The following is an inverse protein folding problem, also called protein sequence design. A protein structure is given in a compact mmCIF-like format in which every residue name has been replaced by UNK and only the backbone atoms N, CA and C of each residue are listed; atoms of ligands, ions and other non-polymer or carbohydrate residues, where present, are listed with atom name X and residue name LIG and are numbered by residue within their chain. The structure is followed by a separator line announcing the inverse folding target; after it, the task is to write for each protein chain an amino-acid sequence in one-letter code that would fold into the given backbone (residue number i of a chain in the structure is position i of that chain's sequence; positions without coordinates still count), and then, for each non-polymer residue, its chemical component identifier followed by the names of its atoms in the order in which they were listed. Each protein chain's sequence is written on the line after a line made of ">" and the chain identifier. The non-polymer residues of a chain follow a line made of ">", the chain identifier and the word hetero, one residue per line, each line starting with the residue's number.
data_IF_576017494188
#
_entry.id   IF_576017494188
#
_cell.length_a   1.000
_cell.length_b   1.000
_cell.length_c   1.000
_cell.angle_alpha   90.00
_cell.angle_beta   90.00
_cell.angle_gamma   90.00
#
_symmetry.space_group_name_H-M   'P 1'
#
loop_
_entity.id
_entity.type
_entity.pdbx_description
1 polymer ?
#
# COMPACT_ATOMS: atom_id res chain seq x y z
N UNK A 1 -7.32 9.46 -13.61
CA UNK A 1 -7.92 10.54 -12.97
C UNK A 1 -7.37 12.11 -13.53
N UNK A 2 -8.10 12.05 -15.40
CA UNK A 2 -6.88 13.35 -15.31
C UNK A 2 -7.59 14.81 -14.93
N UNK A 3 -8.51 14.81 -14.33
CA UNK A 3 -9.24 15.72 -13.02
C UNK A 3 -7.85 15.75 -12.22
N UNK A 4 -7.36 14.80 -11.44
CA UNK A 4 -6.72 14.89 -10.61
C UNK A 4 -5.48 15.04 -10.75
N UNK A 5 -4.99 14.67 -11.91
CA UNK A 5 -3.57 14.64 -12.72
C UNK A 5 -3.59 16.34 -13.04
N UNK A 6 -4.78 16.98 -13.73
CA UNK A 6 -4.86 18.16 -13.75
C UNK A 6 -4.88 19.39 -12.67
N UNK A 7 -5.44 19.14 -11.62
CA UNK A 7 -5.24 19.87 -10.31
C UNK A 7 -3.78 19.68 -9.79
N UNK A 8 -3.38 18.52 -9.84
CA UNK A 8 -1.98 18.86 -9.22
C UNK A 8 -1.25 19.64 -10.30
N UNK A 9 -1.39 19.79 -11.47
CA UNK A 9 -0.34 20.44 -12.33
C UNK A 9 -0.43 21.89 -12.13
N UNK A 10 -1.78 22.23 -12.12
CA UNK A 10 -2.05 23.73 -12.20
C UNK A 10 -2.13 24.30 -10.71
N UNK A 11 -2.57 23.49 -9.45
CA UNK A 11 -2.53 24.40 -8.43
C UNK A 11 -1.53 23.95 -7.37
N UNK A 12 -0.57 22.20 -7.64
CA UNK A 12 0.12 22.20 -6.85
C UNK A 12 1.55 23.00 -7.13
N UNK A 13 2.15 23.66 -6.17
CA UNK A 13 3.35 24.29 -6.84
C UNK A 13 4.72 23.62 -7.08
N UNK A 14 5.29 24.12 -8.16
CA UNK A 14 6.44 23.60 -8.35
C UNK A 14 6.01 21.69 -9.38
N UNK A 15 4.63 21.04 -8.72
CA UNK A 15 4.36 20.06 -9.40
C UNK A 15 4.87 19.86 -11.05
N UNK A 16 4.30 21.16 -11.69
CA UNK A 16 5.04 20.79 -13.09
C UNK A 16 6.27 21.10 -13.56
N UNK A 17 7.01 21.15 -12.53
CA UNK A 17 8.26 21.45 -12.75
C UNK A 17 9.12 20.37 -12.87
N UNK A 18 8.50 18.99 -12.26
CA UNK A 18 9.70 17.66 -11.84
C UNK A 18 9.20 17.15 -12.74
N UNK A 19 10.69 16.60 -13.58
CA UNK A 19 10.33 15.91 -15.03
C UNK A 19 9.99 14.49 -14.99
N UNK A 20 9.76 13.56 -13.63
CA UNK A 20 8.85 13.07 -13.59
C UNK A 20 8.08 13.25 -12.37
N UNK A 21 6.89 12.89 -12.55
CA UNK A 21 6.17 13.12 -11.56
C UNK A 21 6.35 11.74 -10.41
N UNK A 22 6.69 10.62 -10.81
CA UNK A 22 7.37 9.45 -9.71
C UNK A 22 8.11 10.29 -9.19
N UNK A 23 9.46 11.25 -9.17
CA UNK A 23 10.17 12.32 -8.04
C UNK A 23 9.39 12.43 -6.75
N UNK A 24 8.60 12.63 -6.98
CA UNK A 24 7.59 13.46 -5.80
C UNK A 24 6.87 11.99 -4.87
N UNK A 25 7.07 11.17 -5.39
CA UNK A 25 6.88 10.03 -4.30
C UNK A 25 7.62 9.70 -3.77
N UNK A 26 8.94 9.69 -3.88
CA UNK A 26 10.53 9.45 -2.57
C UNK A 26 9.99 10.96 -1.36
N UNK A 27 9.78 11.88 -1.67
CA UNK A 27 8.96 12.59 -0.16
C UNK A 27 7.83 12.12 0.45
N UNK A 28 7.11 10.99 -0.40
CA UNK A 28 5.67 10.40 0.65
C UNK A 28 6.74 9.12 1.08
N UNK A 29 7.65 8.16 0.21
CA UNK A 29 8.09 7.46 0.95
C UNK A 29 9.25 7.25 1.96
N UNK A 30 9.42 8.58 2.06
CA UNK A 30 10.17 9.47 3.48
C UNK A 30 9.44 9.52 4.57
N UNK A 31 8.69 10.30 4.48
CA UNK A 31 7.35 11.20 5.47
C UNK A 31 6.62 10.27 6.02
N UNK A 32 6.10 9.11 5.33
CA UNK A 32 5.18 8.11 5.69
C UNK A 32 5.63 7.08 7.10
N UNK A 33 6.92 6.44 6.89
CA UNK A 33 7.63 6.18 8.08
C UNK A 33 8.36 6.67 8.96
N UNK A 34 8.36 7.81 8.66
CA UNK A 34 8.91 8.71 9.84
C UNK A 34 7.77 9.09 10.52
N UNK A 35 6.42 9.47 9.88
CA UNK A 35 5.57 9.51 10.97
C UNK A 35 4.74 8.57 11.44
N UNK A 36 4.75 7.57 10.89
CA UNK A 36 4.07 6.06 11.25
C UNK A 36 5.04 5.95 12.80
N UNK A 37 6.64 6.25 12.94
CA UNK A 37 7.31 5.77 13.73
C UNK A 37 7.23 6.71 15.04
N UNK A 38 6.89 8.09 14.79
CA UNK A 38 6.23 9.07 15.44
C UNK A 38 5.10 8.77 16.43
N UNK A 39 4.21 7.95 15.32
CA UNK A 39 3.02 8.33 15.74
C UNK A 39 2.98 6.99 17.00
N UNK A 40 3.94 5.74 16.56
CA UNK A 40 3.80 4.36 17.19
C UNK A 40 4.23 4.95 18.60
N UNK A 41 5.66 5.50 18.69
CA UNK A 41 6.03 6.66 20.21
C UNK A 41 5.08 6.59 20.57
N UNK A 42 4.12 7.43 20.58
CA UNK A 42 3.03 8.13 21.32
C UNK A 42 1.78 7.10 21.62
N UNK A 43 1.76 6.22 20.60
CA UNK A 43 1.14 5.21 21.39
C UNK A 43 1.12 4.48 22.48
N UNK A 44 2.97 4.26 22.20
CA UNK A 44 3.78 3.37 23.48
C UNK A 44 4.06 3.53 24.50
N UNK A 45 3.92 5.28 24.52
CA UNK A 45 4.57 6.21 25.62
C UNK A 45 3.02 6.08 26.51
N UNK A 46 1.81 6.44 25.70
CA UNK A 46 0.41 6.66 26.24
C UNK A 46 -0.64 5.78 25.99
N UNK A 47 -0.88 4.35 25.72
CA UNK A 47 -1.79 3.51 24.86
C UNK A 47 -3.51 4.10 25.34
N UNK A 48 -3.28 3.63 26.84
CA UNK A 48 -4.76 4.90 27.55
C UNK A 48 -5.34 5.68 26.35
N UNK A 49 -4.40 6.56 26.81
CA UNK A 49 -4.84 8.23 25.69
C UNK A 49 -5.00 8.19 24.28
N UNK A 50 -3.61 7.57 23.76
CA UNK A 50 -4.27 7.69 22.35
C UNK A 50 -4.60 6.48 21.53
N UNK A 51 -5.42 5.76 22.34
CA UNK A 51 -6.08 4.25 21.70
C UNK A 51 -7.47 4.79 21.22
N UNK A 52 -7.79 5.56 21.68
CA UNK A 52 -9.27 6.35 21.26
C UNK A 52 -8.81 7.02 19.59
N UNK A 53 -8.21 7.31 19.66
CA UNK A 53 -7.74 8.09 18.17
C UNK A 53 -7.12 7.08 17.40
N UNK A 54 -6.44 6.01 17.60
CA UNK A 54 -5.86 5.05 17.20
C UNK A 54 -6.78 4.26 16.63
N UNK A 55 -7.88 3.44 17.36
CA UNK A 55 -9.03 2.69 16.81
C UNK A 55 -10.04 3.83 15.93
N UNK A 56 -10.27 4.90 15.88
CA UNK A 56 -11.15 5.50 15.20
C UNK A 56 -10.39 5.78 13.85
N UNK A 57 -8.96 5.84 13.63
CA UNK A 57 -8.25 5.93 12.72
C UNK A 57 -8.46 4.22 12.12
N UNK A 58 -8.06 3.67 12.54
CA UNK A 58 -8.55 2.24 12.27
C UNK A 58 -9.45 2.14 11.77
N UNK A 59 -10.51 2.40 12.29
CA UNK A 59 -12.00 2.02 11.81
C UNK A 59 -12.28 2.79 10.28
N UNK A 60 -11.70 4.30 10.52
CA UNK A 60 -11.67 4.83 8.96
C UNK A 60 -11.07 4.29 8.43
N UNK A 61 -9.80 3.98 8.13
CA UNK A 61 -9.14 2.86 6.89
C UNK A 61 -9.89 1.75 6.61
N UNK A 62 -10.38 0.45 7.84
CA UNK A 62 -10.90 -0.19 7.43
C UNK A 62 -12.14 -0.11 6.45
N UNK A 63 -12.96 1.03 7.12
CA UNK A 63 -14.51 1.44 5.79
C UNK A 63 -14.00 2.09 4.71
N UNK A 64 -12.81 2.73 4.50
CA UNK A 64 -12.15 3.02 3.22
C UNK A 64 -11.91 2.05 2.43
N UNK A 65 -11.59 0.56 2.77
CA UNK A 65 -11.14 -0.58 2.43
C UNK A 65 -11.89 -0.75 1.86
N UNK A 66 -13.10 -1.60 2.71
CA UNK A 66 -14.25 -2.12 2.28
C UNK A 66 -14.75 -1.30 1.52
N UNK A 67 -14.99 -0.12 1.35
CA UNK A 67 -15.78 0.98 0.63
C UNK A 67 -15.13 0.56 -0.89
N UNK A 68 -13.95 0.49 -1.11
CA UNK A 68 -13.35 0.21 -2.27
C UNK A 68 -13.67 -1.03 -3.02
N UNK A 69 -14.15 -1.89 -2.40
CA UNK A 69 -14.83 -3.64 -2.65
C UNK A 69 -16.05 -3.49 -3.34
N UNK A 70 -16.87 -2.63 -2.22
CA UNK A 70 -18.09 -2.60 -3.17
C UNK A 70 -18.91 -1.57 -3.90
N UNK A 71 -17.56 -0.62 -4.34
CA UNK A 71 -17.51 0.56 -5.60
C UNK A 71 -16.93 -0.51 -6.52
N UNK A 72 -16.15 -1.88 -6.49
CA UNK A 72 -15.48 -2.61 -7.37
C UNK A 72 -17.17 -3.62 -7.66
N UNK A 73 -18.16 -4.34 -6.73
CA UNK A 73 -18.93 -4.66 -7.13
C UNK A 73 -19.82 -3.79 -7.77
N UNK A 74 -19.94 -2.82 -7.66
CA UNK A 74 -21.13 -1.61 -8.49
C UNK A 74 -20.19 -1.39 -9.65
N UNK A 75 -19.25 -1.89 -10.37
CA UNK A 75 -18.54 -1.58 -11.44
C UNK A 75 -18.32 -0.33 -11.57
N UNK A 76 -17.99 0.62 -11.06
CA UNK A 76 -17.58 1.87 -10.62
C UNK A 76 -15.38 1.91 -11.20
N UNK A 77 -15.02 0.94 -11.01
CA UNK A 77 -13.73 0.55 -11.48
C UNK A 77 -14.00 -0.05 -12.90
N UNK A 78 -13.25 0.88 -13.69
CA UNK A 78 -12.66 -0.22 -15.02
C UNK A 78 -11.28 -0.63 -14.86
N UNK A 79 -10.91 -1.78 -14.91
CA UNK A 79 -9.21 -2.07 -14.91
C UNK A 79 -8.51 -2.13 -16.30
N UNK A 80 -9.16 -1.14 -17.02
CA UNK A 80 -8.86 -0.87 -19.23
C UNK A 80 -8.05 0.40 -18.28
N UNK A 81 -6.57 0.20 -19.48
CA UNK A 81 -6.17 1.55 -19.49
C UNK A 81 -6.19 2.35 -20.75
N UNK A 82 -5.84 3.40 -21.03
CA UNK A 82 -5.54 4.18 -22.66
C UNK A 82 -4.84 3.40 -23.56
N UNK A 83 -3.63 2.48 -23.11
CA UNK A 83 -2.77 2.23 -23.27
C UNK A 83 -2.93 0.19 -23.87
N UNK A 84 -4.35 0.01 -23.40
CA UNK A 84 -4.57 -1.43 -23.82
C UNK A 84 -5.07 -1.43 -24.96
N UNK A 85 -5.41 -0.29 -25.29
CA UNK A 85 -5.63 -0.60 -27.14
C UNK A 85 -4.00 -0.68 -28.31
N UNK A 86 -3.24 -0.13 -27.84
CA UNK A 86 -2.06 -0.63 -28.60
C UNK A 86 -1.70 -2.01 -28.26
N UNK A 87 -1.77 -2.20 -26.93
CA UNK A 87 -1.16 -3.38 -26.22
C UNK A 87 -2.20 -4.83 -26.79
N UNK A 88 -3.16 -4.74 -26.75
CA UNK A 88 -3.95 -5.55 -28.22
C UNK A 88 -3.80 -5.85 -29.26
N UNK A 89 -3.01 -4.65 -29.79
CA UNK A 89 -2.72 -4.76 -31.43
C UNK A 89 -1.76 -5.27 -31.79
N UNK A 90 -0.93 -5.63 -30.54
CA UNK A 90 0.62 -6.05 -30.34
C UNK A 90 0.63 -7.74 -30.05
N UNK A 91 -0.61 -7.77 -28.93
CA UNK A 91 -0.44 -9.11 -28.17
C UNK A 91 -1.66 -10.10 -28.48
N UNK A 92 -2.68 -9.89 -28.82
CA UNK A 92 -3.89 -10.09 -28.96
C UNK A 92 -4.98 -9.74 -27.74
N UNK A 93 -6.21 -10.22 -28.02
CA UNK A 93 -7.76 -10.37 -26.95
C UNK A 93 -7.35 -11.10 -25.82
N UNK A 94 -7.23 -12.46 -26.56
CA UNK A 94 -6.98 -13.21 -25.02
C UNK A 94 -5.24 -12.82 -24.00
N UNK A 95 -4.96 -12.09 -24.42
CA UNK A 95 -3.41 -11.80 -23.57
C UNK A 95 -4.17 -10.51 -22.70
N UNK A 96 -4.88 -9.61 -24.02
CA UNK A 96 -5.23 -8.23 -22.73
C UNK A 96 -6.18 -9.15 -22.07
N UNK A 97 -7.19 -9.78 -22.27
CA UNK A 97 -7.97 -10.04 -21.30
C UNK A 97 -7.50 -11.28 -19.54
N UNK A 98 -6.50 -11.82 -19.70
CA UNK A 98 -5.55 -12.02 -19.00
C UNK A 98 -5.15 -11.15 -18.21
N UNK A 99 -4.23 -9.82 -18.60
CA UNK A 99 -3.71 -8.35 -18.14
C UNK A 99 -4.92 -8.13 -17.30
N UNK A 100 -6.36 -7.73 -17.65
CA UNK A 100 -7.09 -7.09 -17.26
C UNK A 100 -7.48 -7.72 -15.71
N UNK A 101 -8.00 -8.93 -16.16
CA UNK A 101 -8.11 -10.19 -15.19
C UNK A 101 -7.11 -10.01 -13.85
N UNK A 102 -5.50 -10.40 -14.61
CA UNK A 102 -4.33 -10.21 -13.34
C UNK A 102 -4.73 -8.90 -12.38
N UNK A 103 -4.70 -7.48 -13.22
CA UNK A 103 -4.85 -6.12 -12.41
C UNK A 103 -6.33 -6.13 -11.44
N UNK A 104 -7.31 -6.50 -11.73
CA UNK A 104 -8.41 -7.07 -10.96
C UNK A 104 -8.24 -7.49 -10.05
N UNK A 105 -7.31 -9.42 -10.24
CA UNK A 105 -7.22 -9.35 -8.79
C UNK A 105 -6.11 -9.27 -7.70
N UNK A 106 -4.91 -8.43 -8.51
CA UNK A 106 -3.75 -7.59 -7.71
C UNK A 106 -4.86 -6.46 -6.96
N UNK A 107 -5.75 -5.67 -7.15
CA UNK A 107 -6.53 -4.87 -6.81
C UNK A 107 -7.73 -5.53 -4.87
N UNK A 108 -7.79 -6.85 -5.46
CA UNK A 108 -8.50 -7.72 -4.45
C UNK A 108 -7.47 -7.92 -3.41
N UNK A 109 -6.74 -8.26 -3.80
CA UNK A 109 -5.75 -9.46 -3.04
C UNK A 109 -4.93 -7.78 -2.12
N UNK A 110 -4.63 -6.75 -2.66
CA UNK A 110 -3.88 -5.50 -1.98
C UNK A 110 -4.96 -5.01 -0.61
N UNK A 111 -6.30 -5.28 -1.17
CA UNK A 111 -7.18 -4.74 -0.29
C UNK A 111 -7.43 -5.87 1.33
N UNK A 112 -7.44 -7.06 0.71
CA UNK A 112 -7.76 -7.87 1.74
C UNK A 112 -6.12 -7.95 2.22
N UNK A 113 -4.99 -7.86 1.93
CA UNK A 113 -4.01 -7.47 2.51
C UNK A 113 -3.88 -6.50 3.34
N UNK A 114 -4.75 -5.04 3.36
CA UNK A 114 -4.48 -4.64 4.25
C UNK A 114 -5.23 -4.33 5.00
N UNK A 115 -6.68 -4.95 5.00
CA UNK A 115 -7.72 -5.77 5.87
C UNK A 115 -6.89 -6.04 7.30
N UNK A 116 -6.00 -7.22 6.44
CA UNK A 116 -5.07 -8.01 7.40
C UNK A 116 -4.44 -7.66 8.39
N UNK A 117 -3.57 -6.94 7.71
CA UNK A 117 -2.33 -6.09 7.95
C UNK A 117 -2.90 -4.61 9.11
N UNK A 118 -4.27 -4.07 8.85
CA UNK A 118 -4.80 -3.02 9.92
C UNK A 118 -5.29 -3.91 11.46
N UNK A 119 -6.00 -5.13 11.20
CA UNK A 119 -6.72 -5.99 11.80
C UNK A 119 -5.27 -6.35 12.87
N UNK A 120 -4.24 -6.95 12.66
CA UNK A 120 -3.43 -7.63 13.04
C UNK A 120 -2.59 -6.47 13.87
N UNK A 121 -2.52 -5.26 13.58
CA UNK A 121 -1.82 -4.08 14.04
C UNK A 121 -2.82 -4.04 15.38
N UNK A 122 -3.97 -3.68 14.87
CA UNK A 122 -5.28 -3.04 15.79
C UNK A 122 -5.19 -4.36 16.91
N UNK A 123 -5.19 -5.96 16.70
CA UNK A 123 -4.99 -6.64 17.74
C UNK A 123 -4.09 -6.35 18.71
N UNK A 124 -2.68 -6.13 18.27
CA UNK A 124 -1.39 -5.96 19.15
C UNK A 124 -1.72 -4.75 20.12
N UNK A 125 -2.16 -3.62 19.07
CA UNK A 125 -2.50 -2.45 20.09
C UNK A 125 -3.59 -2.86 20.97
N UNK A 126 -4.38 -3.31 20.95
CA UNK A 126 -5.56 -3.85 21.98
C UNK A 126 -4.83 -4.65 23.07
N UNK A 127 -4.27 -5.52 22.73
CA UNK A 127 -3.48 -7.00 23.63
C UNK A 127 -2.60 -5.87 24.63
N UNK A 128 -1.59 -4.68 24.08
CA UNK A 128 -1.09 -4.08 24.58
C UNK A 128 -1.30 -2.91 26.06
N UNK A 129 -2.60 -2.42 25.44
CA UNK A 129 -3.08 -1.58 25.96
C UNK A 129 -3.99 -2.26 27.31
N UNK A 130 -4.26 -3.29 27.25
CA UNK A 130 -4.75 -4.54 27.94
C UNK A 130 -4.02 -5.10 29.35
N UNK A 131 -2.60 -4.24 28.81
CA UNK A 131 -1.46 -5.39 29.40
C UNK A 131 -1.47 -6.60 29.22
N UNK A 132 -1.59 -7.18 28.46
CA UNK A 132 -1.76 -8.92 27.99
C UNK A 132 -0.50 -8.83 27.73
N UNK A 133 0.35 -7.83 26.65
CA UNK A 133 1.36 -7.94 26.65
C UNK A 133 2.38 -7.07 26.63
N UNK A 134 3.99 -7.07 27.20
CA UNK A 134 4.88 -5.81 27.18
C UNK A 134 5.35 -5.43 26.19
N UNK A 135 5.66 -4.26 26.22
CA UNK A 135 6.14 -3.16 25.28
C UNK A 135 7.37 -3.51 24.25
N UNK A 136 7.95 -4.63 24.69
CA UNK A 136 9.14 -4.90 23.81
C UNK A 136 8.36 -5.90 22.99
N UNK A 137 7.65 -7.14 23.36
CA UNK A 137 6.66 -8.01 22.89
C UNK A 137 5.78 -7.23 21.49
N UNK A 138 5.29 -6.06 22.07
CA UNK A 138 4.66 -5.38 20.94
C UNK A 138 5.36 -5.01 19.94
N UNK A 139 6.50 -4.27 19.80
CA UNK A 139 7.36 -3.64 19.06
C UNK A 139 7.33 -4.60 18.15
N UNK A 140 8.11 -5.83 18.49
CA UNK A 140 8.67 -6.95 18.00
C UNK A 140 7.65 -7.20 17.04
N UNK A 141 6.49 -7.88 17.67
CA UNK A 141 5.84 -8.43 16.71
C UNK A 141 5.15 -7.56 15.22
N UNK A 142 5.08 -6.19 15.89
CA UNK A 142 4.94 -5.13 14.56
C UNK A 142 6.10 -4.82 13.99
N UNK A 143 7.03 -4.82 14.37
CA UNK A 143 8.54 -5.39 12.97
C UNK A 143 8.78 -6.23 12.36
N UNK A 144 8.18 -7.61 13.37
CA UNK A 144 7.61 -9.01 12.48
C UNK A 144 6.73 -8.86 11.35
N UNK A 145 5.80 -8.65 11.58
CA UNK A 145 4.80 -8.35 10.09
C UNK A 145 5.06 -7.28 9.32
N UNK A 146 6.04 -6.37 9.32
CA UNK A 146 6.67 -5.51 8.33
C UNK A 146 7.40 -6.23 7.24
N UNK A 147 8.30 -6.81 8.41
CA UNK A 147 9.55 -7.96 7.82
C UNK A 147 8.56 -8.66 6.73
N UNK A 148 7.94 -9.37 7.46
CA UNK A 148 7.10 -10.20 6.85
C UNK A 148 6.48 -9.77 5.24
N UNK A 149 5.68 -8.38 5.41
CA UNK A 149 4.64 -7.83 4.36
C UNK A 149 5.78 -7.47 3.90
N UNK A 150 6.86 -6.60 3.71
CA UNK A 150 7.93 -5.79 3.02
C UNK A 150 8.87 -6.97 2.21
N UNK A 151 9.36 -8.17 2.80
CA UNK A 151 9.64 -9.04 2.70
C UNK A 151 8.52 -9.98 1.45
N UNK A 152 7.97 -10.08 1.51
CA UNK A 152 6.55 -10.68 0.39
C UNK A 152 5.96 -9.99 -0.93
N UNK A 153 6.45 -8.41 -0.73
CA UNK A 153 6.62 -7.56 -1.99
C UNK A 153 8.28 -8.27 -2.07
N UNK A 154 9.21 -7.89 -1.98
CA UNK A 154 10.57 -8.23 -1.94
C UNK A 154 10.78 -8.95 -3.42
N UNK A 155 10.08 -10.03 -2.81
CA UNK A 155 10.22 -11.69 -3.31
C UNK A 155 9.45 -11.92 -4.69
N UNK A 156 8.35 -11.31 -4.97
CA UNK A 156 7.75 -11.01 -6.01
C UNK A 156 8.96 -10.07 -6.64
N UNK A 157 9.18 -9.13 -6.96
CA UNK A 157 10.20 -8.79 -7.57
C UNK A 157 11.76 -8.89 -7.58
N UNK A 158 12.33 -10.00 -6.63
CA UNK A 158 13.37 -10.04 -6.65
C UNK A 158 13.87 -11.87 -6.83
N UNK A 159 13.05 -12.38 -7.44
CA UNK A 159 13.24 -13.74 -7.86
C UNK A 159 15.03 -13.72 -7.80
N UNK A 160 15.86 -15.12 -7.44
CA UNK A 160 17.29 -15.43 -7.74
C UNK A 160 17.29 -15.60 -8.82
N UNK A 161 16.71 -16.53 -9.80
CA UNK A 161 16.55 -16.55 -11.06
C UNK A 161 16.74 -15.30 -12.24
N UNK A 162 16.32 -13.84 -11.73
CA UNK A 162 16.92 -12.62 -12.56
C UNK A 162 17.98 -11.96 -12.18
N UNK A 163 18.57 -12.38 -11.37
CA UNK A 163 20.28 -12.39 -11.30
C UNK A 163 20.88 -12.88 -12.53
N UNK A 164 21.70 -11.94 -12.92
CA UNK A 164 22.47 -12.09 -14.47
C UNK A 164 23.85 -12.45 -13.68
N UNK A 165 24.92 -13.26 -14.27
CA UNK A 165 26.21 -13.11 -13.48
C UNK A 165 26.81 -12.11 -14.21
N UNK A 166 27.57 -11.51 -13.71
CA UNK A 166 28.67 -10.12 -14.20
C UNK A 166 29.59 -10.17 -15.09
N UNK A 167 29.64 -11.85 -15.95
CA UNK A 167 30.10 -11.85 -16.96
C UNK A 167 29.14 -12.09 -18.10
N UNK A 168 27.95 -12.08 -17.88
CA UNK A 168 26.91 -11.83 -19.05
C UNK A 168 26.65 -10.45 -19.74
N UNK A 169 27.40 -9.31 -18.59
CA UNK A 169 26.99 -7.96 -18.55
C UNK A 169 28.42 -7.38 -19.47
N UNK A 170 29.09 -7.73 -19.42
CA UNK A 170 30.32 -7.52 -19.93
C UNK A 170 30.06 -8.73 -21.63
#
# INVERSE_FOLDING_TARGET
>A
FPIVTDFFIYYVPFYNKFRAVSSAQIILELCIPVLAVLGLRKIISDPKKYFKTFKKTAIALLSFLISLILLKFIGLFSFTSPIDSRLNGAYGDEIMKQIIIAREEIFVDDIFRGVLLITLISLIFLLFKNKKIKKNLAIISIFGILIYDLGGIAYRYLDFNRFVSKSQIE
#
